data_IF_519334011112
#
_entry.id   IF_519334011112
#
_cell.length_a   1.000
_cell.length_b   1.000
_cell.length_c   1.000
_cell.angle_alpha   90.00
_cell.angle_beta   90.00
_cell.angle_gamma   90.00
#
_symmetry.space_group_name_H-M   'P 1'
#
loop_
_entity.id
_entity.type
_entity.pdbx_description
1 polymer ?
#
# COMPACT_ATOMS: atom_id res chain seq x y z
N UNK A 1 42.12 56.34 -4.94
CA UNK A 1 41.57 55.98 -5.05
C UNK A 1 41.01 54.80 -4.91
N UNK A 2 41.08 54.55 -5.07
CA UNK A 2 40.55 53.67 -4.44
C UNK A 2 39.88 52.94 -3.54
N UNK A 3 40.14 52.99 -2.99
CA UNK A 3 39.30 52.87 -1.92
C UNK A 3 38.07 52.98 -1.79
N UNK A 4 37.62 54.12 -2.33
CA UNK A 4 36.60 53.96 -2.15
C UNK A 4 35.89 52.97 -2.43
N UNK A 5 35.73 52.63 -2.84
CA UNK A 5 35.75 51.72 -3.49
C UNK A 5 34.87 50.98 -2.77
N UNK A 6 35.58 50.82 -2.28
CA UNK A 6 35.23 49.68 -1.38
C UNK A 6 34.67 49.96 -0.34
N UNK A 7 33.85 50.94 -0.42
CA UNK A 7 33.55 51.11 0.87
C UNK A 7 32.36 51.29 0.12
N UNK A 8 32.25 51.02 -0.80
CA UNK A 8 31.07 50.02 -0.67
C UNK A 8 30.64 49.22 -0.34
N UNK A 9 31.26 49.06 -0.36
CA UNK A 9 30.86 47.91 -0.27
C UNK A 9 30.28 47.36 0.44
N UNK A 10 30.31 47.94 0.99
CA UNK A 10 30.04 48.09 2.22
C UNK A 10 28.52 47.71 2.03
N UNK A 11 29.14 47.98 1.75
CA UNK A 11 27.48 48.43 1.63
C UNK A 11 27.09 47.45 1.65
N UNK A 12 27.79 46.99 1.33
CA UNK A 12 26.89 46.04 1.61
C UNK A 12 26.38 45.31 2.41
N UNK A 13 27.07 45.71 2.78
CA UNK A 13 26.06 45.00 2.84
C UNK A 13 25.24 45.06 3.28
N UNK A 14 25.88 45.14 3.18
CA UNK A 14 24.89 45.54 3.67
C UNK A 14 23.80 44.56 3.89
N UNK A 15 23.94 44.70 3.26
CA UNK A 15 23.41 43.91 3.66
C UNK A 15 22.72 43.38 3.69
N UNK A 16 23.15 43.00 3.72
CA UNK A 16 23.00 42.52 3.64
C UNK A 16 22.49 41.77 3.93
N UNK A 17 22.34 42.45 4.23
CA UNK A 17 21.59 41.67 5.33
C UNK A 17 20.62 41.24 4.85
N UNK A 18 20.50 41.25 4.89
CA UNK A 18 19.89 41.49 4.81
C UNK A 18 19.07 40.43 4.70
N UNK A 19 19.66 40.57 4.33
CA UNK A 19 18.99 39.52 4.17
C UNK A 19 18.66 38.63 4.35
N UNK A 20 19.00 38.57 4.57
CA UNK A 20 19.20 37.41 5.77
C UNK A 20 18.05 37.56 6.19
N UNK A 21 17.88 38.24 6.53
CA UNK A 21 17.02 38.71 6.78
C UNK A 21 15.99 37.20 6.72
N UNK A 22 16.19 37.91 5.27
CA UNK A 22 14.91 37.13 4.57
C UNK A 22 14.43 35.97 4.89
N UNK A 23 15.68 35.56 5.09
CA UNK A 23 15.36 34.40 4.85
C UNK A 23 14.62 33.52 5.82
N UNK A 24 14.97 34.22 6.83
CA UNK A 24 14.46 33.48 7.72
C UNK A 24 13.01 33.78 7.41
N UNK A 25 11.95 33.90 7.05
CA UNK A 25 11.18 33.86 7.14
C UNK A 25 10.82 32.49 6.23
N UNK A 26 11.38 31.83 5.61
CA UNK A 26 10.81 30.72 5.10
C UNK A 26 11.07 29.71 6.16
N UNK A 27 11.10 29.74 7.32
CA UNK A 27 10.51 29.19 8.49
C UNK A 27 9.46 28.98 8.49
N UNK A 28 8.53 30.08 8.21
CA UNK A 28 7.30 29.49 8.51
C UNK A 28 6.60 28.20 7.22
N UNK A 29 7.59 28.14 6.47
CA UNK A 29 7.08 27.63 5.22
C UNK A 29 7.32 26.30 5.60
N UNK A 30 8.19 26.18 6.63
CA UNK A 30 8.37 24.39 7.00
C UNK A 30 7.18 24.47 7.19
N UNK A 31 6.12 24.90 8.24
CA UNK A 31 5.33 24.13 8.91
C UNK A 31 4.11 23.55 7.86
N UNK A 32 4.10 24.00 7.05
CA UNK A 32 2.84 23.48 6.14
C UNK A 32 3.31 21.91 5.46
N UNK A 33 4.87 22.10 6.34
CA UNK A 33 5.36 20.28 5.52
C UNK A 33 4.90 19.55 6.65
N UNK A 34 4.23 20.00 7.31
CA UNK A 34 3.82 19.02 8.42
C UNK A 34 2.80 18.29 7.63
N UNK A 35 2.21 19.15 7.45
CA UNK A 35 0.45 18.72 7.00
C UNK A 35 0.52 17.79 5.82
N UNK A 36 1.46 17.73 5.13
CA UNK A 36 1.42 17.53 3.73
C UNK A 36 2.44 15.84 3.81
N UNK A 37 2.25 15.63 4.83
CA UNK A 37 2.47 13.78 5.39
C UNK A 37 1.66 13.32 4.55
N UNK A 38 2.30 12.50 3.55
CA UNK A 38 1.52 11.55 2.66
C UNK A 38 0.94 10.56 3.85
N UNK A 39 -0.53 10.55 3.85
CA UNK A 39 -1.18 9.37 4.12
C UNK A 39 -0.12 8.35 3.75
N UNK A 40 0.78 8.01 4.35
CA UNK A 40 1.11 6.76 3.72
C UNK A 40 0.41 5.84 5.15
N UNK A 41 -0.22 4.82 4.13
CA UNK A 41 -1.06 3.84 4.58
C UNK A 41 0.48 2.55 4.99
N UNK A 42 -0.06 2.82 6.52
CA UNK A 42 0.91 2.31 7.57
C UNK A 42 1.34 0.49 6.69
N UNK A 43 2.10 0.04 6.02
CA UNK A 43 2.51 -1.07 5.58
C UNK A 43 1.97 -2.09 6.63
N UNK A 44 2.21 -2.12 7.80
CA UNK A 44 1.79 -2.74 8.63
C UNK A 44 0.27 -2.68 8.87
N UNK A 45 -0.90 -1.90 8.44
CA UNK A 45 -2.15 -1.81 9.06
C UNK A 45 -2.37 -2.61 7.55
N UNK A 46 -1.74 -2.74 6.31
CA UNK A 46 -2.21 -2.90 5.44
C UNK A 46 -2.05 -4.72 5.34
N UNK A 47 -0.51 -5.34 5.99
CA UNK A 47 -0.48 -6.51 6.09
C UNK A 47 -1.50 -7.00 7.08
N UNK A 48 -1.75 -6.42 8.14
CA UNK A 48 -2.85 -6.98 9.21
C UNK A 48 -4.08 -7.13 8.08
N UNK A 49 -4.18 -5.94 7.60
CA UNK A 49 -5.66 -6.46 7.06
C UNK A 49 -5.79 -7.74 6.05
N UNK A 50 -4.99 -7.77 5.02
CA UNK A 50 -4.72 -8.75 3.97
C UNK A 50 -4.66 -10.01 4.99
N UNK A 51 -3.67 -9.86 5.73
CA UNK A 51 -4.06 -11.74 6.74
C UNK A 51 -5.40 -11.88 7.55
N UNK A 52 -6.18 -10.64 8.07
CA UNK A 52 -7.38 -10.89 8.55
C UNK A 52 -7.95 -11.47 7.23
N UNK A 53 -8.20 -10.88 6.16
CA UNK A 53 -9.02 -11.33 4.52
C UNK A 53 -8.34 -12.56 4.49
N UNK A 54 -7.34 -12.84 4.86
CA UNK A 54 -7.06 -14.21 4.37
C UNK A 54 -7.63 -15.11 5.21
N UNK A 55 -7.50 -14.71 6.89
CA UNK A 55 -8.30 -15.73 8.11
C UNK A 55 -9.50 -16.41 7.30
N UNK A 56 -10.63 -14.93 7.01
CA UNK A 56 -11.63 -15.50 6.75
C UNK A 56 -12.08 -16.25 5.35
N UNK A 57 -11.32 -15.80 4.15
CA UNK A 57 -11.12 -16.38 3.28
C UNK A 57 -11.09 -18.68 3.41
N UNK A 58 -10.07 -18.15 4.21
CA UNK A 58 -9.75 -20.00 4.36
C UNK A 58 -11.31 -20.58 5.05
N UNK A 59 -11.31 -20.05 6.31
CA UNK A 59 -12.76 -20.20 6.97
C UNK A 59 -14.34 -20.45 5.37
N UNK A 60 -14.02 -19.60 5.25
CA UNK A 60 -15.05 -19.77 4.19
C UNK A 60 -15.22 -20.94 3.38
N UNK A 61 -14.40 -21.12 2.71
CA UNK A 61 -13.25 -21.99 1.72
C UNK A 61 -14.03 -23.37 2.56
N UNK A 62 -13.77 -23.72 3.94
CA UNK A 62 -13.51 -24.87 4.89
C UNK A 62 -14.88 -24.90 5.35
N UNK A 63 -15.98 -23.65 5.34
CA UNK A 63 -17.36 -23.70 5.79
C UNK A 63 -18.04 -24.82 4.45
N UNK A 64 -17.17 -24.82 3.09
CA UNK A 64 -18.02 -25.30 2.17
C UNK A 64 -17.99 -26.88 2.03
N UNK A 65 -19.20 -27.53 1.54
CA UNK A 65 -18.97 -28.97 1.73
C UNK A 65 -17.94 -29.68 0.29
N UNK A 66 -18.16 -28.45 -0.52
CA UNK A 66 -17.28 -29.70 -1.49
C UNK A 66 -16.14 -29.13 -1.34
N UNK A 67 -15.55 -27.99 -1.11
CA UNK A 67 -14.08 -27.19 -1.06
C UNK A 67 -13.38 -27.84 -0.02
N UNK A 68 -13.75 -27.97 1.29
CA UNK A 68 -13.04 -28.25 2.70
C UNK A 68 -12.16 -28.95 2.52
N UNK A 69 -12.14 -30.28 1.70
CA UNK A 69 -11.53 -31.62 1.66
C UNK A 69 -10.51 -31.18 -0.02
N UNK A 70 -10.50 -30.23 -0.21
CA UNK A 70 -9.19 -29.87 -0.97
C UNK A 70 -8.15 -28.78 -0.58
N UNK A 71 -7.05 -28.92 -1.19
CA UNK A 71 -6.12 -28.67 -1.09
C UNK A 71 -5.51 -26.62 -1.79
N UNK A 72 -6.81 -26.12 -0.90
CA UNK A 72 -6.34 -24.85 -1.55
C UNK A 72 -5.67 -23.83 -0.80
N UNK A 73 -5.14 -23.18 -1.30
CA UNK A 73 -4.48 -22.12 -0.26
C UNK A 73 -4.78 -20.63 -0.77
N UNK A 74 -5.11 -20.04 -0.03
CA UNK A 74 -5.26 -18.67 -0.37
C UNK A 74 -4.10 -17.61 -0.12
N UNK A 75 -3.66 -16.77 -0.51
CA UNK A 75 -2.89 -15.67 -0.66
C UNK A 75 -3.40 -14.35 -0.87
N UNK A 76 -3.24 -13.58 0.27
CA UNK A 76 -3.36 -12.07 -0.26
C UNK A 76 -3.00 -10.96 0.07
N UNK A 77 -3.04 -9.96 -1.20
CA UNK A 77 -1.64 -9.13 -0.97
C UNK A 77 -2.79 -7.61 -1.56
N UNK A 78 -2.84 -6.81 -0.55
CA UNK A 78 -3.23 -5.37 -1.21
C UNK A 78 -5.09 -5.85 -1.58
N UNK A 79 -5.62 -6.43 -0.97
CA UNK A 79 -6.85 -6.95 -1.20
C UNK A 79 -7.17 -8.05 -2.62
N UNK A 80 -5.94 -8.34 -3.40
CA UNK A 80 -6.13 -9.30 -4.12
C UNK A 80 -5.66 -10.31 -4.36
N UNK A 81 -6.37 -11.05 -4.54
CA UNK A 81 -6.37 -12.77 -3.92
C UNK A 81 -6.12 -13.67 -4.81
N UNK A 82 -5.24 -14.40 -4.84
CA UNK A 82 -4.79 -15.70 -5.37
C UNK A 82 -4.80 -16.78 -4.66
N UNK A 83 -5.46 -17.79 -5.38
CA UNK A 83 -5.90 -19.16 -4.93
C UNK A 83 -5.09 -20.18 -5.76
N UNK A 84 -4.05 -20.98 -5.27
CA UNK A 84 -3.56 -22.08 -5.41
C UNK A 84 -3.79 -23.11 -4.67
N UNK A 85 -3.41 -24.66 -5.53
CA UNK A 85 -3.80 -25.41 -5.30
C UNK A 85 -4.75 -26.51 -5.92
N UNK A 86 -5.12 -27.51 -5.77
CA UNK A 86 -5.79 -28.86 -6.37
C UNK A 86 -7.44 -28.72 -5.74
N UNK A 87 -8.02 -28.91 -7.38
CA UNK A 87 -9.45 -29.08 -7.21
C UNK A 87 -10.13 -30.44 -7.85
N UNK A 88 -11.13 -31.12 -7.68
CA UNK A 88 -11.07 -32.08 -8.72
C UNK A 88 -12.15 -31.95 -9.89
N UNK A 89 -13.07 -31.02 -9.64
CA UNK A 89 -13.72 -30.22 -11.10
C UNK A 89 -13.87 -28.93 -11.42
N UNK A 90 -14.15 -28.34 -12.79
CA UNK A 90 -14.26 -27.13 -13.03
C UNK A 90 -14.66 -26.67 -12.21
N UNK A 91 -16.37 -27.00 -11.69
CA UNK A 91 -16.87 -26.39 -11.13
C UNK A 91 -16.73 -26.09 -9.62
N UNK A 92 -15.29 -26.99 -9.39
CA UNK A 92 -15.15 -26.34 -7.85
C UNK A 92 -14.08 -25.20 -7.98
N UNK A 93 -13.60 -25.28 -9.09
CA UNK A 93 -12.84 -24.05 -9.48
C UNK A 93 -13.38 -22.86 -9.25
N UNK A 94 -14.06 -22.80 -10.25
CA UNK A 94 -15.24 -22.05 -10.50
C UNK A 94 -15.85 -21.25 -8.78
N UNK A 95 -16.42 -22.43 -8.30
CA UNK A 95 -17.02 -22.28 -6.79
C UNK A 95 -16.21 -21.05 -5.88
N UNK A 96 -14.92 -21.81 -6.03
CA UNK A 96 -13.94 -21.40 -5.09
C UNK A 96 -14.03 -19.98 -5.15
N UNK A 97 -13.42 -19.08 -6.63
CA UNK A 97 -13.72 -18.09 -7.45
C UNK A 97 -15.07 -17.11 -6.19
N UNK A 98 -15.79 -17.92 -6.79
CA UNK A 98 -17.08 -17.02 -6.63
C UNK A 98 -17.62 -16.79 -4.89
N UNK A 99 -17.30 -17.57 -4.24
CA UNK A 99 -17.39 -17.43 -2.73
C UNK A 99 -16.60 -16.53 -2.20
N UNK A 100 -15.28 -16.12 -2.99
CA UNK A 100 -14.43 -15.80 -2.39
C UNK A 100 -14.29 -13.76 -2.80
N UNK A 101 -14.79 -13.98 -4.44
CA UNK A 101 -15.57 -12.74 -5.08
C UNK A 101 -16.30 -11.93 -3.73
N UNK A 102 -17.38 -12.56 -3.50
CA UNK A 102 -18.73 -12.22 -2.67
C UNK A 102 -17.94 -12.13 -0.63
N UNK A 103 -16.87 -12.11 -0.43
CA UNK A 103 -16.23 -11.38 0.72
C UNK A 103 -15.69 -10.38 0.64
N UNK A 104 -16.48 -9.36 1.72
CA UNK A 104 -15.91 -8.12 1.89
C UNK A 104 -14.25 -7.35 2.05
N UNK A 105 -14.27 -7.16 1.51
CA UNK A 105 -12.63 -6.19 1.24
C UNK A 105 -11.90 -7.41 0.06
N UNK A 106 -12.37 -8.03 -0.74
CA UNK A 106 -11.77 -8.58 -1.84
C UNK A 106 -12.22 -7.36 -3.15
N UNK A 107 -10.52 -7.14 -3.44
CA UNK A 107 -11.11 -6.40 -4.67
C UNK A 107 -10.82 -7.26 -6.07
N UNK A 108 -9.66 -8.13 -6.17
CA UNK A 108 -10.01 -9.36 -7.10
C UNK A 108 -9.76 -10.34 -6.87
N UNK A 109 -9.54 -11.38 -7.35
CA UNK A 109 -9.13 -12.84 -7.42
C UNK A 109 -8.37 -13.42 -8.77
N UNK A 110 -6.97 -13.96 -8.53
CA UNK A 110 -6.91 -14.33 -9.23
C UNK A 110 -6.79 -16.09 -9.20
N UNK A 111 -7.39 -16.93 -9.85
CA UNK A 111 -7.50 -18.41 -9.75
C UNK A 111 -6.84 -19.17 -10.65
N UNK A 112 -5.57 -19.40 -9.83
CA UNK A 112 -4.56 -20.81 -10.77
C UNK A 112 -4.72 -21.70 -9.69
N UNK A 113 -5.56 -22.44 -9.50
CA UNK A 113 -6.33 -23.53 -9.34
C UNK A 113 -6.34 -24.83 -10.20
N UNK A 114 -5.55 -26.00 -10.30
CA UNK A 114 -5.31 -26.73 -11.15
C UNK A 114 -6.61 -28.08 -10.47
N UNK A 115 -7.47 -28.04 -11.87
CA UNK A 115 -8.08 -29.63 -11.60
C UNK A 115 -7.66 -30.54 -12.29
N UNK A 116 -7.37 -31.65 -11.15
CA UNK A 116 -6.70 -32.95 -10.98
C UNK A 116 -7.97 -33.96 -10.48
N UNK A 117 -8.43 -34.47 -11.42
CA UNK A 117 -9.38 -35.53 -10.74
C UNK A 117 -8.76 -36.51 -10.83
N UNK A 118 -9.89 -37.02 -9.39
CA UNK A 118 -9.32 -38.19 -8.94
C UNK A 118 -9.34 -39.17 -9.51
N UNK A 119 -7.71 -40.55 -9.50
CA UNK A 119 -7.99 -41.60 -10.25
C UNK A 119 -8.80 -42.86 -10.06
#
# INVERSE_FOLDING_TARGET
>A
MWTRATRWVVAGLIGSAMTAVGCTRERPADEPTLTRRPIVADESLVYAFDSRLETRLVDRLELDNFLREREIHVEVVDGVVDLTGEVWTPLEKQRAADLIRNVAGVIDVANHLDVRPPE
#
